data_IF_465341191959
#
_entry.id   IF_465341191959
#
_cell.length_a   1.000
_cell.length_b   1.000
_cell.length_c   1.000
_cell.angle_alpha   90.00
_cell.angle_beta   90.00
_cell.angle_gamma   90.00
#
_symmetry.space_group_name_H-M   'P 1'
#
loop_
_entity.id
_entity.type
_entity.pdbx_description
1 polymer ?
#
# COMPACT_ATOMS: atom_id res chain seq x y z
N UNK A 1 4.08 -18.71 7.56
CA UNK A 1 3.84 -17.83 7.18
C UNK A 1 2.55 -17.12 6.76
N UNK A 2 1.78 -16.52 6.74
CA UNK A 2 0.47 -15.94 6.61
C UNK A 2 -0.10 -15.75 5.60
N UNK A 3 0.84 -14.40 4.81
CA UNK A 3 0.31 -13.64 3.87
C UNK A 3 1.60 -14.11 2.65
N UNK A 4 1.09 -13.92 1.14
CA UNK A 4 1.49 -14.17 0.22
C UNK A 4 1.56 -13.15 -0.43
N UNK A 5 3.06 -12.00 -0.90
CA UNK A 5 3.49 -10.82 -1.12
C UNK A 5 3.08 -11.39 -2.99
N UNK A 6 2.07 -10.07 -3.36
CA UNK A 6 1.37 -10.23 -4.01
C UNK A 6 1.16 -8.71 -4.96
N UNK A 7 1.47 -8.34 -6.09
CA UNK A 7 0.89 -6.95 -6.68
C UNK A 7 -0.39 -7.17 -7.46
N UNK A 8 -1.48 -6.27 -7.19
CA UNK A 8 -2.37 -6.46 -8.33
C UNK A 8 -3.18 -5.71 -8.93
N UNK A 9 -3.02 -5.60 -10.33
CA UNK A 9 -3.81 -4.99 -11.08
C UNK A 9 -5.22 -4.32 -10.88
N UNK A 10 -5.64 -2.97 -9.87
CA UNK A 10 -6.66 -2.80 -10.27
C UNK A 10 -7.38 -2.01 -11.07
N UNK A 11 -7.07 -1.88 -12.32
CA UNK A 11 -7.46 -1.05 -13.60
C UNK A 11 -9.22 -1.71 -13.53
N UNK A 12 -9.77 -0.94 -14.12
CA UNK A 12 -11.27 -1.30 -14.22
C UNK A 12 -11.63 -2.55 -13.27
N UNK A 13 -10.88 -2.83 -12.47
CA UNK A 13 -11.89 -3.63 -11.28
C UNK A 13 -12.31 -2.92 -10.37
N UNK A 14 -13.44 -3.83 -9.79
CA UNK A 14 -15.09 -2.94 -9.22
C UNK A 14 -14.63 -3.47 -7.71
N UNK A 15 -14.67 -2.07 -6.94
CA UNK A 15 -13.80 -2.24 -5.48
C UNK A 15 -14.77 -1.51 -4.45
N UNK A 16 -15.35 -2.53 -3.61
CA UNK A 16 -16.71 -1.90 -2.59
C UNK A 16 -15.90 -1.31 -1.37
N UNK A 17 -16.33 -0.50 -1.39
CA UNK A 17 -15.99 0.14 0.28
C UNK A 17 -17.50 0.74 0.74
N UNK A 18 -16.92 0.18 1.94
CA UNK A 18 -18.11 0.42 3.26
C UNK A 18 -17.87 0.95 4.49
N UNK A 19 -18.51 2.32 4.61
CA UNK A 19 -17.75 3.44 5.41
C UNK A 19 -17.31 4.34 4.71
N UNK A 20 -17.71 5.66 5.13
CA UNK A 20 -17.53 6.60 4.50
C UNK A 20 -16.75 8.07 5.02
N UNK A 21 -16.38 7.58 6.38
CA UNK A 21 -15.65 8.13 7.42
C UNK A 21 -13.67 8.16 7.01
N UNK A 22 -13.28 9.35 7.17
CA UNK A 22 -11.72 9.53 6.99
C UNK A 22 -11.32 8.44 6.67
N UNK A 23 -10.82 7.34 7.10
CA UNK A 23 -10.11 6.26 7.21
C UNK A 23 -11.00 5.99 5.29
N UNK A 24 -12.12 5.54 5.12
CA UNK A 24 -13.01 4.88 3.46
C UNK A 24 -12.35 6.21 2.83
N UNK A 25 -12.33 7.43 3.19
CA UNK A 25 -11.35 8.50 1.83
C UNK A 25 -10.27 8.27 2.11
N UNK A 26 -9.11 8.22 2.58
CA UNK A 26 -7.73 7.64 2.08
C UNK A 26 -7.74 6.37 1.15
N UNK A 27 -8.42 5.59 2.02
CA UNK A 27 -8.68 4.23 0.98
C UNK A 27 -9.35 4.19 -0.26
N UNK A 28 -10.07 4.91 -0.30
CA UNK A 28 -10.72 5.44 -1.74
C UNK A 28 -10.33 6.27 -2.80
N UNK A 29 -9.09 7.34 -2.48
CA UNK A 29 -8.37 8.11 -2.85
C UNK A 29 -6.97 7.42 -3.61
N UNK A 30 -6.69 6.02 -2.77
CA UNK A 30 -5.80 5.01 -3.00
C UNK A 30 -6.20 4.23 -4.46
N UNK A 31 -7.16 3.74 -4.35
CA UNK A 31 -7.67 2.84 -4.76
C UNK A 31 -8.06 3.80 -6.47
N UNK A 32 -8.51 4.65 -6.27
CA UNK A 32 -8.91 5.63 -7.67
C UNK A 32 -7.54 5.88 -8.20
N UNK A 33 -6.48 6.18 -7.67
CA UNK A 33 -5.07 6.46 -8.25
C UNK A 33 -4.66 5.39 -8.64
N UNK A 34 -4.81 3.81 -8.67
CA UNK A 34 -4.54 2.45 -9.05
C UNK A 34 -6.05 2.05 -10.30
N UNK A 35 -6.70 3.03 -10.38
CA UNK A 35 -7.57 3.00 -11.76
C UNK A 35 -9.03 2.05 -11.34
N UNK A 36 -9.23 2.05 -9.80
CA UNK A 36 -10.57 1.06 -9.69
C UNK A 36 -11.34 1.99 -9.62
N UNK A 37 -12.39 0.98 -10.27
CA UNK A 37 -14.11 1.52 -10.52
C UNK A 37 -14.93 1.37 -8.77
N UNK A 38 -15.15 2.74 -8.18
CA UNK A 38 -15.26 2.41 -6.81
C UNK A 38 -16.85 2.66 -6.33
N UNK A 39 -17.37 1.86 -6.18
CA UNK A 39 -18.53 1.93 -5.07
C UNK A 39 -18.45 2.09 -3.32
N UNK A 40 -19.36 3.22 -2.75
CA UNK A 40 -19.29 3.14 -1.22
C UNK A 40 -20.34 3.56 -0.98
N UNK A 41 -20.70 2.44 0.44
CA UNK A 41 -21.97 2.75 1.07
C UNK A 41 -22.04 3.02 2.42
N UNK A 42 -22.24 3.85 2.98
CA UNK A 42 -21.96 4.56 4.01
C UNK A 42 -23.45 5.73 4.56
N UNK A 43 -24.09 5.43 6.30
CA UNK A 43 -24.94 6.39 5.94
C UNK A 43 -24.39 7.91 6.16
N UNK A 44 -23.19 7.88 6.08
CA UNK A 44 -22.56 9.70 6.07
C UNK A 44 -21.26 9.45 5.29
N UNK A 45 -21.64 10.47 4.41
CA UNK A 45 -19.89 10.49 3.62
C UNK A 45 -19.23 11.85 4.42
N UNK A 46 -17.79 11.38 4.11
CA UNK A 46 -17.03 12.98 4.21
C UNK A 46 -17.33 13.98 2.95
N UNK A 47 -17.57 15.28 3.13
CA UNK A 47 -17.67 16.23 2.13
C UNK A 47 -16.58 16.09 1.06
N UNK A 48 -15.34 15.39 0.94
CA UNK A 48 -13.99 14.85 -0.31
C UNK A 48 -14.80 13.61 -0.78
N UNK A 49 -15.45 12.67 -0.49
CA UNK A 49 -16.49 11.93 -0.79
C UNK A 49 -17.62 11.89 -1.52
N UNK A 50 -18.22 13.07 -0.96
CA UNK A 50 -19.51 13.56 -1.62
C UNK A 50 -19.42 14.21 -3.33
N UNK A 51 -17.99 15.61 -2.93
CA UNK A 51 -17.65 15.84 -3.94
C UNK A 51 -16.96 14.66 -5.29
N UNK A 52 -16.41 13.59 -5.01
CA UNK A 52 -15.99 12.61 -5.72
C UNK A 52 -17.23 11.83 -6.26
N UNK A 53 -18.20 11.72 -5.45
CA UNK A 53 -19.11 10.92 -5.97
C UNK A 53 -20.06 12.10 -7.00
N UNK A 54 -20.02 13.38 -6.80
CA UNK A 54 -20.53 14.48 -7.52
C UNK A 54 -20.31 14.36 -8.93
N UNK A 55 -18.77 14.23 -9.08
CA UNK A 55 -17.52 14.42 -9.98
C UNK A 55 -17.68 12.83 -11.04
N UNK A 56 -18.59 12.10 -10.58
CA UNK A 56 -18.72 10.74 -11.07
C UNK A 56 -17.51 10.06 -10.69
N UNK A 57 -16.08 10.15 -10.18
CA UNK A 57 -15.40 9.40 -9.81
C UNK A 57 -15.52 8.12 -8.87
N UNK A 58 -16.48 8.13 -8.30
CA UNK A 58 -16.82 6.78 -7.36
C UNK A 58 -18.71 6.80 -7.34
N UNK A 59 -19.30 5.69 -7.50
CA UNK A 59 -20.68 5.26 -7.11
C UNK A 59 -20.87 5.38 -5.71
N UNK A 60 -22.31 6.20 -5.20
CA UNK A 60 -22.55 6.17 -4.08
C UNK A 60 -23.61 5.04 -4.11
N UNK A 61 -24.00 4.18 -3.03
CA UNK A 61 -24.86 3.18 -3.51
C UNK A 61 -26.10 3.13 -2.50
N UNK A 62 -26.03 4.21 -1.74
CA UNK A 62 -26.02 4.32 -0.62
C UNK A 62 -26.38 3.93 1.04
N UNK A 63 -27.14 4.46 2.27
CA UNK A 63 -26.28 4.00 3.58
C UNK A 63 -26.52 3.02 3.82
N UNK A 64 -26.86 1.64 3.47
CA UNK A 64 -27.45 0.26 4.09
C UNK A 64 -26.40 -0.96 3.06
N UNK A 65 -25.81 -1.27 3.84
CA UNK A 65 -25.02 -2.82 3.08
C UNK A 65 -26.16 -4.24 2.51
N UNK A 66 -26.11 -4.15 1.71
CA UNK A 66 -26.97 -5.21 1.27
C UNK A 66 -25.55 -6.23 0.65
N UNK A 67 -26.16 -7.61 0.45
CA UNK A 67 -25.16 -8.52 -0.01
C UNK A 67 -25.09 -8.91 -1.23
N UNK A 68 -26.15 -8.46 -1.84
CA UNK A 68 -26.37 -8.07 -3.97
C UNK A 68 -25.08 -7.44 -4.41
N UNK A 69 -24.47 -5.85 -3.23
CA UNK A 69 -23.61 -5.12 -3.39
C UNK A 69 -21.83 -5.79 -3.64
N UNK A 70 -21.83 -6.51 -3.44
CA UNK A 70 -20.62 -7.73 -3.52
C UNK A 70 -20.77 -8.19 -4.70
N UNK A 71 -21.68 -8.73 -6.14
CA UNK A 71 -21.76 -9.40 -6.86
C UNK A 71 -20.49 -8.59 -8.07
N UNK A 72 -19.80 -9.22 -8.71
CA UNK A 72 -18.88 -8.97 -9.83
C UNK A 72 -17.91 -7.65 -8.90
N UNK A 73 -17.53 -8.01 -7.71
CA UNK A 73 -16.63 -6.83 -6.71
C UNK A 73 -15.14 -8.45 -6.83
N UNK A 74 -14.69 -6.83 -7.02
CA UNK A 74 -13.12 -8.02 -6.88
C UNK A 74 -12.14 -7.66 -5.76
N UNK A 75 -12.53 -6.45 -4.90
CA UNK A 75 -12.09 -6.15 -3.94
C UNK A 75 -13.12 -5.42 -2.73
N UNK A 76 -12.52 -5.50 -1.52
CA UNK A 76 -13.84 -4.94 -0.50
C UNK A 76 -12.88 -4.23 0.83
N UNK A 77 -12.94 -3.12 1.12
CA UNK A 77 -12.89 -2.64 2.36
C UNK A 77 -13.74 -2.77 3.49
N UNK A 78 -13.84 -2.69 4.22
CA UNK A 78 -14.69 -1.62 5.40
C UNK A 78 -13.76 -2.02 6.51
N UNK A 79 -14.54 -0.55 6.37
CA UNK A 79 -13.90 0.79 7.24
C UNK A 79 -14.80 1.69 7.81
N UNK A 80 -16.12 0.94 8.48
CA UNK A 80 -17.05 1.47 9.89
C UNK A 80 -16.41 1.38 10.74
N UNK A 81 -17.21 2.39 11.12
CA UNK A 81 -17.08 2.15 13.25
C UNK A 81 -17.74 0.90 13.84
N UNK A 82 -18.62 0.28 13.21
CA UNK A 82 -19.61 -0.68 13.36
C UNK A 82 -18.52 -2.01 13.12
N UNK A 83 -17.87 -2.77 14.27
CA UNK A 83 -17.12 -3.70 13.97
C UNK A 83 -18.22 -4.77 13.73
N UNK A 84 -19.18 -5.06 14.24
CA UNK A 84 -20.17 -6.44 13.77
C UNK A 84 -20.44 -6.16 12.11
N UNK A 85 -21.02 -4.94 11.78
CA UNK A 85 -21.25 -4.48 10.23
C UNK A 85 -20.07 -5.14 9.28
N UNK A 86 -18.57 -4.48 9.88
CA UNK A 86 -17.20 -5.10 9.52
C UNK A 86 -16.73 -6.49 9.56
N UNK A 87 -17.37 -7.24 10.34
CA UNK A 87 -16.96 -8.83 10.54
C UNK A 87 -18.18 -9.07 9.78
N UNK A 88 -19.48 -9.05 9.33
CA UNK A 88 -20.51 -8.99 8.74
C UNK A 88 -20.28 -9.35 6.61
N UNK A 89 -19.54 -8.15 7.02
CA UNK A 89 -18.91 -7.86 5.15
C UNK A 89 -18.02 -8.70 4.97
N UNK A 90 -17.20 -8.84 5.96
CA UNK A 90 -15.82 -9.52 5.47
C UNK A 90 -16.28 -11.37 5.66
N UNK A 91 -17.20 -12.28 5.97
CA UNK A 91 -17.90 -13.32 6.43
C UNK A 91 -18.01 -13.64 4.50
N UNK A 92 -19.39 -12.57 4.35
CA UNK A 92 -19.61 -12.54 3.19
C UNK A 92 -18.94 -12.12 1.89
N UNK A 93 -18.34 -11.44 2.25
CA UNK A 93 -16.79 -10.89 0.97
C UNK A 93 -16.27 -12.53 0.92
N UNK A 94 -15.83 -13.13 1.98
CA UNK A 94 -14.57 -14.18 2.41
C UNK A 94 -15.46 -15.70 1.82
N UNK A 95 -16.98 -15.71 1.53
CA UNK A 95 -17.76 -16.98 1.29
C UNK A 95 -18.11 -16.77 -0.59
N UNK A 96 -17.73 -15.65 -0.95
CA UNK A 96 -17.39 -15.10 -2.27
C UNK A 96 -16.37 -15.46 -2.93
N UNK A 97 -15.16 -15.70 -2.19
CA UNK A 97 -13.90 -15.58 -3.00
C UNK A 97 -13.46 -14.25 -3.19
N UNK A 98 -13.81 -13.36 -2.55
CA UNK A 98 -12.92 -11.82 -2.58
C UNK A 98 -12.31 -11.31 -1.86
N UNK A 99 -11.50 -10.32 -1.89
CA UNK A 99 -10.20 -9.74 -1.29
C UNK A 99 -11.01 -8.80 -0.15
N UNK A 100 -10.87 -8.92 0.83
CA UNK A 100 -11.45 -7.92 2.22
C UNK A 100 -10.24 -7.50 2.75
N UNK A 101 -10.13 -6.67 3.24
CA UNK A 101 -9.51 -6.13 4.34
C UNK A 101 -10.73 -4.94 5.33
N UNK A 102 -10.59 -5.48 6.27
CA UNK A 102 -11.76 -5.07 7.47
C UNK A 102 -10.10 -4.35 8.61
N UNK A 103 -11.18 -2.67 8.17
CA UNK A 103 -10.10 -1.95 9.11
C UNK A 103 -9.66 -2.32 10.28
N UNK A 104 -8.85 -2.35 10.89
CA UNK A 104 -8.33 -2.68 12.31
C UNK A 104 -8.56 -4.11 12.98
N UNK A 105 -9.26 -4.93 11.93
CA UNK A 105 -9.41 -6.13 12.47
C UNK A 105 -8.98 -7.24 11.60
N UNK A 106 -7.80 -7.37 11.84
CA UNK A 106 -7.40 -8.18 11.11
C UNK A 106 -7.19 -9.93 10.91
N UNK A 107 -8.44 -10.25 12.21
CA UNK A 107 -8.69 -11.71 11.74
C UNK A 107 -9.82 -11.64 11.16
N UNK A 108 -10.17 -10.39 10.35
CA UNK A 108 -11.33 -10.12 9.55
C UNK A 108 -10.88 -10.14 7.70
N UNK A 109 -9.70 -10.23 7.61
CA UNK A 109 -9.17 -10.17 6.81
C UNK A 109 -8.18 -11.49 6.51
N UNK A 110 -8.25 -11.17 4.98
CA UNK A 110 -7.78 -12.44 4.06
C UNK A 110 -6.58 -11.76 2.66
N UNK A 111 -6.73 -10.24 2.89
CA UNK A 111 -5.97 -9.48 2.09
C UNK A 111 -5.29 -8.25 2.99
N UNK A 112 -3.76 -8.23 3.09
CA UNK A 112 -4.04 -7.01 3.57
C UNK A 112 -3.10 -5.77 2.61
N UNK A 113 -2.86 -4.47 2.83
CA UNK A 113 -2.52 -3.05 2.22
C UNK A 113 -1.33 -2.84 2.84
N UNK A 114 -0.26 -2.91 2.72
CA UNK A 114 1.58 -2.90 3.12
C UNK A 114 1.96 -1.64 3.16
N UNK A 115 2.77 -0.89 3.68
CA UNK A 115 3.09 0.37 3.78
C UNK A 115 4.10 0.22 2.43
N UNK A 116 3.37 1.44 1.21
CA UNK A 116 4.09 1.25 -0.39
C UNK A 116 5.15 2.37 -0.17
N UNK A 117 6.04 2.42 -0.76
CA UNK A 117 6.55 3.59 -1.44
C UNK A 117 7.10 3.09 -3.16
N UNK A 118 6.76 4.08 -3.68
CA UNK A 118 6.66 4.64 -5.29
C UNK A 118 8.01 5.87 -5.43
N UNK A 119 8.68 5.21 -6.86
CA UNK A 119 9.64 6.04 -7.28
C UNK A 119 9.83 6.02 -8.81
N UNK A 120 9.14 6.61 -9.30
CA UNK A 120 9.14 5.93 -10.97
C UNK A 120 8.17 4.73 -11.09
N UNK A 121 8.74 3.60 -11.76
CA UNK A 121 8.32 2.29 -11.84
C UNK A 121 8.66 1.66 -10.54
N UNK A 122 9.64 1.83 -9.75
CA UNK A 122 10.34 1.18 -8.66
C UNK A 122 9.03 1.64 -7.67
N UNK A 123 8.25 -0.09 -7.09
CA UNK A 123 7.55 0.04 -5.96
C UNK A 123 8.34 -1.14 -5.04
N UNK A 124 8.15 -0.69 -3.60
CA UNK A 124 8.44 -1.26 -2.41
C UNK A 124 7.18 -1.60 -1.63
N UNK A 125 6.31 -2.83 -1.11
CA UNK A 125 5.76 -3.05 0.02
C UNK A 125 6.79 -3.73 0.96
N UNK A 126 6.35 -2.94 2.07
CA UNK A 126 7.01 -3.41 3.64
C UNK A 126 5.91 -3.79 4.57
N UNK A 127 5.76 -4.98 4.62
CA UNK A 127 4.60 -5.60 5.60
C UNK A 127 5.23 -6.50 6.22
N UNK A 128 5.01 -6.13 8.06
CA UNK A 128 5.33 -6.55 9.59
C UNK A 128 4.16 -8.11 9.82
N UNK A 129 3.84 -8.51 8.62
CA UNK A 129 2.16 -9.20 9.26
C UNK A 129 1.75 -8.95 10.31
N UNK A 130 1.35 -7.82 10.42
CA UNK A 130 0.56 -7.24 11.58
C UNK A 130 1.71 -6.95 13.11
N UNK A 131 2.85 -7.15 13.07
CA UNK A 131 3.96 -7.32 14.00
C UNK A 131 3.84 -6.10 14.43
N UNK A 132 3.91 -5.11 14.07
CA UNK A 132 4.52 -3.31 14.44
C UNK A 132 3.59 -2.26 13.18
N UNK A 133 2.40 -1.74 13.85
CA UNK A 133 1.79 -0.99 13.61
C UNK A 133 2.11 0.48 13.55
N UNK A 134 3.21 0.38 14.45
CA UNK A 134 3.61 1.67 14.51
C UNK A 134 4.64 2.54 13.38
N UNK A 135 4.80 1.87 12.46
CA UNK A 135 5.78 1.79 11.17
C UNK A 135 4.93 2.79 9.88
N UNK A 136 3.58 2.50 10.00
CA UNK A 136 2.79 3.32 8.58
C UNK A 136 2.83 4.97 8.87
N UNK A 137 3.19 5.49 9.89
CA UNK A 137 3.11 6.75 10.38
C UNK A 137 4.63 7.72 9.68
N UNK A 138 5.35 6.64 10.28
CA UNK A 138 6.78 7.44 9.71
C UNK A 138 7.50 6.98 8.68
N UNK A 139 6.59 6.43 7.59
CA UNK A 139 7.13 5.99 6.08
C UNK A 139 6.61 7.03 5.13
N UNK A 140 5.27 8.20 5.17
CA UNK A 140 5.16 8.84 4.53
C UNK A 140 5.59 10.49 4.35
N UNK A 141 6.63 10.62 6.35
CA UNK A 141 6.98 11.65 6.16
C UNK A 141 8.55 11.57 5.41
N UNK A 142 9.28 11.52 4.57
CA UNK A 142 10.50 11.95 4.28
C UNK A 142 11.70 11.30 4.62
N UNK A 143 11.88 9.81 4.43
CA UNK A 143 13.11 8.77 4.74
C UNK A 143 13.87 10.04 3.51
N UNK A 144 15.04 10.41 3.97
CA UNK A 144 16.07 11.09 3.73
C UNK A 144 17.08 9.68 3.47
N UNK A 145 17.49 8.78 2.20
CA UNK A 145 18.66 8.30 2.29
C UNK A 145 19.18 8.92 2.66
N UNK A 146 20.63 8.16 3.60
CA UNK A 146 22.02 8.72 4.27
C UNK A 146 22.90 8.86 3.45
N UNK A 147 23.21 9.94 2.15
CA UNK A 147 24.05 10.22 1.39
C UNK A 147 23.64 11.61 1.39
N UNK A 148 24.84 12.63 1.79
CA UNK A 148 24.28 14.12 1.85
C UNK A 148 24.86 14.65 0.33
N UNK A 149 23.91 14.05 -0.92
CA UNK A 149 23.85 14.56 -2.06
C UNK A 149 22.30 14.52 -2.46
N UNK A 150 22.35 14.63 -3.36
CA UNK A 150 20.78 15.05 -3.66
C UNK A 150 20.81 13.87 -4.87
N UNK A 151 19.33 13.23 -4.68
CA UNK A 151 19.87 12.14 -6.08
C UNK A 151 20.05 12.04 -7.46
N UNK A 152 19.73 13.64 -7.89
CA UNK A 152 20.81 13.71 -9.40
C UNK A 152 21.84 13.96 -9.26
N UNK A 153 22.71 13.65 -8.26
CA UNK A 153 24.18 13.26 -8.26
C UNK A 153 24.56 11.98 -7.94
N UNK A 154 23.67 10.86 -7.42
CA UNK A 154 24.30 9.33 -7.49
C UNK A 154 23.40 8.93 -9.00
N UNK A 155 23.00 9.49 -10.01
CA UNK A 155 22.02 9.06 -10.34
C UNK A 155 22.86 9.40 -12.49
N UNK A 156 23.96 10.31 -12.14
CA UNK A 156 25.00 10.61 -13.23
C UNK A 156 26.04 9.53 -13.60
N UNK A 157 26.08 8.11 -13.00
CA UNK A 157 26.98 7.08 -13.03
C UNK A 157 26.18 6.07 -13.84
N UNK A 158 25.51 6.38 -14.34
CA UNK A 158 24.86 5.13 -15.51
C UNK A 158 24.46 5.34 -16.85
N UNK A 159 26.08 5.46 -17.68
CA UNK A 159 26.01 5.71 -19.03
C UNK A 159 26.06 4.11 -19.55
N UNK A 160 24.98 3.89 -19.96
CA UNK A 160 24.29 2.53 -20.80
C UNK A 160 25.10 2.98 -22.54
N UNK A 161 26.48 2.93 -22.25
CA UNK A 161 26.71 2.90 -23.43
C UNK A 161 28.23 1.90 -23.55
N UNK A 162 28.04 0.72 -24.43
CA UNK A 162 29.05 -0.06 -24.30
C UNK A 162 30.41 0.08 -24.88
N UNK A 163 31.16 0.59 -23.88
CA UNK A 163 32.76 1.25 -24.85
C UNK A 163 33.43 0.88 -23.61
N UNK A 164 33.95 0.28 -23.30
CA UNK A 164 35.45 -0.10 -22.31
C UNK A 164 36.92 0.68 -23.16
N UNK A 165 37.35 1.80 -22.40
CA UNK A 165 38.92 1.75 -22.82
C UNK A 165 39.52 3.22 -21.96
N UNK A 166 40.26 3.48 -21.35
CA UNK A 166 41.61 2.48 -21.41
C UNK A 166 42.48 2.23 -20.00
N UNK A 167 43.11 1.62 -19.88
CA UNK A 167 44.33 1.00 -18.64
C UNK A 167 44.01 0.92 -17.14
N UNK A 168 44.10 0.11 -16.81
CA UNK A 168 44.70 -0.93 -16.54
C UNK A 168 44.45 -2.46 -16.22
N UNK A 169 44.91 -3.30 -16.42
CA UNK A 169 44.76 -5.39 -16.31
C UNK A 169 43.67 -5.60 -15.58
N UNK A 170 43.16 -6.91 -16.03
CA UNK A 170 42.49 -7.66 -15.75
C UNK A 170 42.88 -8.86 -15.40
N UNK A 171 42.56 -9.66 -14.38
CA UNK A 171 42.38 -11.09 -14.45
C UNK A 171 41.36 -11.89 -13.70
N UNK A 172 40.48 -12.40 -14.61
CA UNK A 172 39.32 -13.29 -14.78
C UNK A 172 39.50 -14.18 -13.40
N UNK A 173 38.30 -14.56 -12.49
CA UNK A 173 37.85 -15.88 -12.18
C UNK A 173 36.05 -15.40 -11.97
N UNK A 174 35.76 -16.57 -13.11
CA UNK A 174 34.19 -16.60 -13.42
C UNK A 174 33.74 -16.66 -12.28
N UNK A 175 32.29 -16.40 -11.98
CA UNK A 175 31.32 -16.87 -11.25
C UNK A 175 30.19 -15.79 -11.55
N UNK A 176 28.60 -16.87 -12.09
CA UNK A 176 27.77 -16.33 -12.59
C UNK A 176 27.33 -15.00 -12.69
N UNK A 177 26.37 -14.72 -13.62
CA UNK A 177 25.74 -13.70 -13.86
C UNK A 177 24.39 -13.36 -12.79
N UNK A 178 24.01 -14.32 -11.96
CA UNK A 178 22.88 -13.96 -11.50
C UNK A 178 22.95 -13.35 -9.88
N UNK A 179 24.32 -13.14 -9.34
CA UNK A 179 24.40 -12.92 -7.95
C UNK A 179 24.11 -11.25 -8.00
N UNK A 180 23.78 -10.38 -8.12
CA UNK A 180 23.61 -9.24 -7.52
C UNK A 180 22.66 -8.96 -6.65
N UNK A 181 23.85 -8.82 -5.27
CA UNK A 181 22.96 -8.72 -3.81
C UNK A 181 22.63 -7.07 -4.13
N UNK A 182 21.42 -6.88 -3.82
CA UNK A 182 20.92 -5.39 -3.29
C UNK A 182 21.14 -5.47 -2.04
N UNK A 183 21.89 -4.78 -1.92
CA UNK A 183 22.26 -4.35 -0.47
C UNK A 183 21.21 -3.28 -0.14
N UNK A 184 19.94 -3.09 0.60
CA UNK A 184 19.39 -2.41 1.27
C UNK A 184 19.62 -2.17 2.88
N UNK A 185 19.80 -1.53 2.51
CA UNK A 185 20.51 -0.93 3.99
C UNK A 185 19.90 0.02 5.08
N UNK A 186 18.89 -0.54 5.66
CA UNK A 186 18.13 -0.28 6.86
C UNK A 186 18.44 0.12 8.33
N UNK A 187 19.11 1.22 8.31
CA UNK A 187 19.82 1.96 9.61
C UNK A 187 18.83 2.19 10.45
N UNK A 188 19.34 1.77 11.39
CA UNK A 188 18.46 2.07 12.89
C UNK A 188 19.01 2.81 13.80
N UNK A 189 18.50 4.19 14.04
CA UNK A 189 18.74 4.78 15.20
C UNK A 189 18.06 4.38 16.76
N UNK A 190 18.72 3.90 17.50
CA UNK A 190 17.90 3.83 19.02
C UNK A 190 17.79 5.41 19.24
N UNK A 191 16.67 6.07 19.61
CA UNK A 191 16.83 7.20 20.06
C UNK A 191 17.00 6.78 21.69
N UNK A 192 17.68 6.98 22.15
CA UNK A 192 18.05 7.23 23.42
C UNK A 192 17.64 8.16 24.29
N UNK A 193 16.40 8.26 25.01
CA UNK A 193 15.79 8.79 26.20
C UNK A 193 16.77 9.46 26.91
N UNK A 194 17.51 10.84 26.96
CA UNK A 194 18.14 11.37 27.90
C UNK A 194 17.26 11.30 29.38
N UNK A 195 18.09 10.30 30.60
CA UNK A 195 17.79 10.59 31.22
C UNK A 195 17.80 11.54 32.60
N UNK A 196 17.23 12.77 32.50
CA UNK A 196 17.44 13.79 33.96
C UNK A 196 17.24 13.39 34.95
N UNK A 197 18.40 13.09 35.41
CA UNK A 197 19.03 13.05 36.99
C UNK A 197 19.98 14.89 37.05
N UNK A 198 19.63 15.11 37.55
CA UNK A 198 19.32 15.69 39.30
C UNK A 198 20.68 15.95 39.83
#
# INVERSE_FOLDING_TARGET
>A
MRYYPVFLDLNHKRALVVGGGLVAQRKVETLVNYGASISVISRELTGRLEEMAAEGILQYLGPEFRDEYLEGVFLVIAATDDPMLNHQVSQRAQDRGLLINAVDQPEDCNFIVPAIMSRGDLQIAISTSGKARHWREKSGSRWRFNSGRSMKDCFFSWDVSGKKSSRGVCRRKKTNPYSRKLLIRVSWRRSQKKTVRG
#
